data_IF_472331294449
#
_entry.id   IF_472331294449
#
_cell.length_a   1.000
_cell.length_b   1.000
_cell.length_c   1.000
_cell.angle_alpha   90.00
_cell.angle_beta   90.00
_cell.angle_gamma   90.00
#
_symmetry.space_group_name_H-M   'P 1'
#
loop_
_entity.id
_entity.type
_entity.pdbx_description
1 polymer ?
#
# COMPACT_ATOMS: atom_id res chain seq x y z
N UNK A 1 16.26 2.77 -11.06
CA UNK A 1 15.38 2.54 -9.72
C UNK A 1 14.58 3.45 -9.44
N UNK A 2 12.91 3.11 -9.50
CA UNK A 2 11.98 4.25 -9.15
C UNK A 2 12.60 4.73 -7.90
N UNK A 3 11.77 6.08 -7.37
CA UNK A 3 11.67 6.38 -6.19
C UNK A 3 10.63 6.74 -5.73
N UNK A 4 10.50 6.31 -4.46
CA UNK A 4 9.15 6.40 -3.78
C UNK A 4 9.26 7.04 -2.41
N UNK A 5 8.21 7.66 -2.40
CA UNK A 5 8.22 8.75 -0.38
C UNK A 5 6.85 8.23 0.05
N UNK A 6 7.16 7.41 0.97
CA UNK A 6 5.75 6.98 1.66
C UNK A 6 5.30 7.76 2.98
N UNK A 7 3.87 8.13 2.62
CA UNK A 7 2.77 8.98 3.97
C UNK A 7 2.61 7.94 4.97
N UNK A 8 2.58 8.63 6.18
CA UNK A 8 2.24 8.15 7.60
C UNK A 8 1.33 8.70 8.32
N UNK A 9 1.01 8.32 9.22
CA UNK A 9 -0.01 9.02 10.20
C UNK A 9 0.64 7.83 11.71
N UNK A 10 0.70 6.88 11.71
CA UNK A 10 0.98 6.21 13.38
C UNK A 10 1.98 5.00 12.83
N UNK A 11 1.62 4.16 13.34
CA UNK A 11 3.12 2.97 13.96
C UNK A 11 3.55 2.64 12.18
N UNK A 12 2.95 2.90 11.16
CA UNK A 12 3.80 2.26 9.60
C UNK A 12 4.17 0.82 9.27
N UNK A 13 2.71 -0.14 9.68
CA UNK A 13 3.49 -1.43 9.81
C UNK A 13 3.15 -2.34 8.27
N UNK A 14 2.29 -1.02 7.12
CA UNK A 14 2.65 -1.63 6.08
C UNK A 14 4.04 -0.22 5.10
N UNK A 15 4.59 0.45 5.53
CA UNK A 15 5.94 0.73 5.44
C UNK A 15 7.15 -0.01 5.93
N UNK A 16 6.82 -0.44 7.21
CA UNK A 16 7.63 -1.83 7.50
C UNK A 16 7.58 -2.69 6.56
N UNK A 17 6.84 -3.55 6.18
CA UNK A 17 6.87 -4.38 4.78
C UNK A 17 7.32 -3.79 3.87
N UNK A 18 7.07 -2.39 3.00
CA UNK A 18 7.81 -2.13 1.97
C UNK A 18 9.08 -1.89 2.07
N UNK A 19 9.78 -1.39 3.33
CA UNK A 19 11.12 -1.46 3.61
C UNK A 19 11.87 -2.83 3.67
N UNK A 20 11.11 -3.76 4.33
CA UNK A 20 11.58 -5.54 4.52
C UNK A 20 11.73 -5.59 3.01
N UNK A 21 10.72 -5.56 2.65
CA UNK A 21 10.47 -5.94 0.85
C UNK A 21 12.11 -5.19 0.40
N UNK A 22 12.05 -4.04 0.19
CA UNK A 22 13.14 -3.64 -0.37
C UNK A 22 14.41 -4.23 0.39
N UNK A 23 14.63 -4.45 1.20
CA UNK A 23 15.84 -4.55 2.22
C UNK A 23 16.25 -6.56 1.56
N UNK A 24 15.07 -7.15 1.16
CA UNK A 24 15.02 -8.36 0.46
C UNK A 24 15.53 -8.13 -0.77
N UNK A 25 15.41 -7.26 -1.71
CA UNK A 25 15.64 -7.32 -3.01
C UNK A 25 14.57 -7.51 -3.66
N UNK A 26 13.50 -7.62 -3.26
CA UNK A 26 12.08 -8.09 -4.08
C UNK A 26 11.56 -6.94 -4.30
N UNK A 27 11.39 -5.24 -3.93
CA UNK A 27 10.69 -4.33 -4.39
C UNK A 27 12.20 -3.36 -4.52
N UNK A 28 12.39 -3.62 -5.70
CA UNK A 28 13.18 -2.65 -6.54
C UNK A 28 13.17 -1.28 -6.60
N UNK A 29 13.09 -0.51 -5.28
CA UNK A 29 12.91 1.02 -5.35
C UNK A 29 13.72 1.95 -4.61
N UNK A 30 14.15 2.98 -4.65
CA UNK A 30 14.79 3.62 -3.82
C UNK A 30 13.38 3.96 -2.58
N UNK A 31 13.62 4.39 -1.40
CA UNK A 31 12.45 5.09 -0.45
C UNK A 31 13.20 6.38 -0.51
N UNK A 32 12.77 7.30 -0.83
CA UNK A 32 13.49 8.89 -1.25
C UNK A 32 13.32 9.61 0.15
N UNK A 33 11.98 9.15 0.80
CA UNK A 33 11.37 9.72 1.99
C UNK A 33 10.46 9.07 2.73
N UNK A 34 10.33 9.34 4.14
CA UNK A 34 9.05 8.91 4.87
C UNK A 34 8.57 10.18 5.41
N UNK A 35 7.08 10.68 4.70
CA UNK A 35 6.58 11.73 5.91
C UNK A 35 5.81 11.54 6.67
N UNK A 36 5.55 12.41 7.63
CA UNK A 36 4.23 12.10 8.28
C UNK A 36 3.24 13.18 8.77
N UNK A 37 2.17 13.40 8.94
CA UNK A 37 1.40 14.15 9.37
C UNK A 37 1.55 14.50 10.66
N UNK A 38 2.03 14.51 11.49
CA UNK A 38 2.35 14.36 12.42
C UNK A 38 3.48 13.32 13.50
N UNK A 39 3.95 14.77 14.46
CA UNK A 39 5.34 14.67 14.41
C UNK A 39 5.71 12.94 15.58
N UNK A 40 4.41 12.78 16.25
CA UNK A 40 4.27 11.90 17.28
C UNK A 40 4.41 10.22 16.76
N UNK A 41 3.98 10.27 15.20
CA UNK A 41 4.27 8.93 14.08
C UNK A 41 5.58 7.97 14.47
N UNK A 42 4.99 6.93 15.09
CA UNK A 42 6.56 6.32 15.25
C UNK A 42 6.79 5.32 14.34
N UNK A 43 6.51 5.03 12.83
CA UNK A 43 7.13 5.02 12.12
C UNK A 43 8.41 6.04 11.66
N UNK A 44 8.33 6.96 11.76
CA UNK A 44 9.47 8.10 11.83
C UNK A 44 11.04 7.04 12.61
N UNK A 45 10.70 6.66 13.52
CA UNK A 45 11.56 6.19 14.15
C UNK A 45 12.18 5.13 13.77
N UNK A 46 11.20 4.18 13.03
CA UNK A 46 11.93 3.12 12.08
C UNK A 46 12.43 3.52 10.65
N UNK A 47 11.74 4.85 10.27
CA UNK A 47 12.43 5.18 9.42
C UNK A 47 14.01 5.75 9.40
N UNK A 48 13.96 6.27 10.43
CA UNK A 48 15.56 7.42 10.43
C UNK A 48 16.47 6.09 11.46
N UNK A 49 15.94 4.99 12.11
CA UNK A 49 16.92 3.56 12.32
C UNK A 49 17.33 3.57 11.34
N UNK A 50 16.99 3.06 9.95
CA UNK A 50 17.15 2.57 8.33
C UNK A 50 18.55 3.41 7.95
N UNK A 51 18.04 4.99 7.95
CA UNK A 51 18.85 6.20 7.38
C UNK A 51 17.94 6.59 6.16
N UNK A 52 16.60 6.29 6.11
CA UNK A 52 15.96 6.99 5.54
C UNK A 52 15.35 8.13 6.01
N UNK A 53 15.52 9.49 4.73
CA UNK A 53 14.81 10.99 5.27
C UNK A 53 13.46 10.43 5.92
N UNK A 54 13.19 11.52 7.24
CA UNK A 54 11.80 11.43 7.82
C UNK A 54 11.37 12.73 8.20
N UNK A 55 10.63 13.54 7.33
CA UNK A 55 9.96 14.29 7.78
C UNK A 55 8.88 14.46 8.18
N UNK A 56 8.61 15.24 8.85
CA UNK A 56 6.96 16.00 9.51
C UNK A 56 6.42 17.00 8.89
N UNK A 57 5.22 17.26 8.43
CA UNK A 57 4.18 18.13 7.84
C UNK A 57 3.50 18.31 8.87
N UNK A 58 3.43 18.53 10.11
CA UNK A 58 2.18 19.19 10.90
C UNK A 58 0.91 19.64 10.62
N UNK A 59 0.04 18.48 10.92
CA UNK A 59 -1.64 18.87 9.79
C UNK A 59 -1.95 20.30 10.42
N UNK A 60 -1.75 20.00 11.95
CA UNK A 60 -2.06 21.21 12.82
C UNK A 60 -1.64 22.51 12.85
N UNK A 61 -0.51 22.47 11.96
CA UNK A 61 0.02 24.27 11.80
C UNK A 61 -0.57 24.25 10.89
N UNK A 62 -1.61 24.25 9.96
CA UNK A 62 -2.01 24.85 9.23
C UNK A 62 -3.27 25.30 8.77
N UNK A 63 -4.46 26.50 8.95
CA UNK A 63 -5.31 26.91 8.92
C UNK A 63 -6.09 26.00 8.20
N UNK A 64 -5.92 25.22 6.99
CA UNK A 64 -6.60 24.69 5.98
C UNK A 64 -5.96 23.54 5.42
N UNK A 65 -7.30 22.82 4.89
CA UNK A 65 -6.86 21.78 4.08
C UNK A 65 -5.80 21.93 3.27
N UNK A 66 -6.58 22.91 2.64
CA UNK A 66 -5.30 23.24 1.41
C UNK A 66 -3.92 23.87 1.59
N UNK A 67 -4.13 24.63 2.27
CA UNK A 67 -2.52 25.01 3.17
C UNK A 67 -1.88 23.63 3.21
N UNK A 68 -2.70 22.89 3.69
CA UNK A 68 -1.68 21.72 4.74
C UNK A 68 -1.30 20.86 3.27
N UNK A 69 -2.20 20.71 2.44
CA UNK A 69 -1.52 19.67 1.30
C UNK A 69 -0.95 20.49 0.09
N UNK A 70 -0.40 22.13 -0.01
CA UNK A 70 0.59 22.42 -0.60
C UNK A 70 1.76 22.40 0.27
N UNK A 71 1.93 22.52 1.60
CA UNK A 71 3.17 22.42 2.03
C UNK A 71 3.71 20.85 2.19
N UNK A 72 2.59 19.66 2.08
CA UNK A 72 3.01 18.28 1.91
C UNK A 72 3.27 18.32 0.76
N UNK A 73 2.96 18.67 -0.20
CA UNK A 73 3.46 18.62 -1.41
C UNK A 73 4.72 19.34 -2.04
N UNK A 74 4.85 20.12 -1.45
CA UNK A 74 5.90 21.04 -0.88
C UNK A 74 7.16 19.73 -1.12
N UNK A 75 7.13 19.49 0.61
CA UNK A 75 7.84 18.35 0.68
C UNK A 75 8.09 17.17 0.11
N UNK A 76 6.85 16.60 -0.65
CA UNK A 76 7.15 15.46 -1.81
C UNK A 76 7.78 15.78 -2.36
N UNK A 77 7.65 16.79 -3.61
CA UNK A 77 7.97 17.18 -4.56
C UNK A 77 9.68 17.61 -5.05
N UNK A 78 10.26 18.32 -3.65
CA UNK A 78 12.13 17.89 -3.00
C UNK A 78 12.05 16.26 -3.30
N UNK A 79 11.72 15.57 -2.91
CA UNK A 79 12.33 13.74 -2.99
C UNK A 79 11.95 13.45 -4.46
N UNK A 80 11.22 14.82 -5.84
CA UNK A 80 11.12 13.76 -7.11
C UNK A 80 10.87 12.73 -6.97
N UNK A 81 9.39 11.81 -6.17
CA UNK A 81 9.00 10.80 -6.40
C UNK A 81 8.87 10.22 -7.88
N UNK A 82 8.88 8.88 -8.48
CA UNK A 82 8.24 8.65 -9.07
C UNK A 82 6.51 7.85 -8.91
N UNK A 83 6.79 7.81 -7.57
CA UNK A 83 5.57 7.08 -7.07
C UNK A 83 5.07 7.41 -5.36
N UNK A 84 3.91 8.09 -4.84
CA UNK A 84 3.23 8.27 -3.24
C UNK A 84 3.33 6.70 -2.71
N UNK A 85 3.27 6.55 -1.73
CA UNK A 85 2.40 4.82 -1.38
C UNK A 85 1.80 6.23 0.03
N UNK A 86 0.51 5.88 0.25
CA UNK A 86 -0.20 5.55 1.18
C UNK A 86 0.04 4.54 2.30
N UNK A 87 0.74 4.70 3.31
CA UNK A 87 0.97 3.57 4.05
C UNK A 87 0.08 3.66 5.69
N UNK A 88 -1.62 4.13 6.10
CA UNK A 88 -1.86 4.35 6.62
C UNK A 88 -2.02 5.62 7.00
N UNK A 89 -2.15 6.59 5.77
CA UNK A 89 -2.30 8.21 6.18
C UNK A 89 -3.27 8.03 6.12
N UNK A 90 -4.03 9.20 7.54
CA UNK A 90 -5.51 9.11 7.99
C UNK A 90 -5.79 10.31 7.77
N UNK A 91 -5.68 11.31 6.58
CA UNK A 91 -6.00 12.29 6.26
C UNK A 91 -6.32 12.34 4.71
N UNK A 92 -7.79 12.81 4.44
CA UNK A 92 -8.35 13.12 3.74
C UNK A 92 -7.70 14.01 2.76
N UNK A 93 -7.03 13.89 1.53
CA UNK A 93 -6.22 14.81 0.26
C UNK A 93 -7.67 15.63 -0.62
N UNK A 94 -6.89 17.00 -0.88
CA UNK A 94 -7.99 18.12 -1.31
C UNK A 94 -8.13 17.05 -3.05
N UNK A 95 -8.81 17.57 -3.70
CA UNK A 95 -9.12 17.18 -5.34
C UNK A 95 -7.67 17.52 -5.85
N UNK A 96 -6.99 18.72 -5.16
CA UNK A 96 -5.88 19.62 -5.98
C UNK A 96 -4.70 18.66 -6.07
N UNK A 97 -4.58 18.43 -4.92
CA UNK A 97 -3.57 17.31 -4.39
C UNK A 97 -3.92 16.10 -5.49
N UNK A 98 -4.82 15.33 -5.43
CA UNK A 98 -5.17 14.27 -5.80
C UNK A 98 -4.24 14.44 -7.13
N UNK A 99 -5.07 15.32 -8.06
CA UNK A 99 -4.74 15.11 -9.65
C UNK A 99 -3.38 15.85 -9.48
N UNK A 100 -2.30 16.37 -8.95
CA UNK A 100 -1.01 16.49 -8.63
C UNK A 100 -0.61 15.07 -9.10
N UNK A 101 -0.71 14.49 -8.18
CA UNK A 101 -0.09 12.81 -7.94
C UNK A 101 -1.36 11.76 -9.27
N UNK A 102 -1.88 12.11 -10.26
CA UNK A 102 -2.64 11.11 -10.87
C UNK A 102 -1.57 10.22 -11.70
N UNK A 103 -2.51 8.95 -11.05
CA UNK A 103 -1.48 7.69 -11.81
C UNK A 103 -0.51 7.27 -11.29
N UNK A 104 0.23 8.13 -9.72
CA UNK A 104 1.18 7.74 -9.17
C UNK A 104 0.83 8.31 -7.66
N UNK A 105 0.01 8.09 -7.71
CA UNK A 105 -0.62 8.33 -5.88
C UNK A 105 -1.35 6.65 -5.65
N UNK A 106 -1.22 5.60 -4.58
CA UNK A 106 -1.31 4.49 -4.61
C UNK A 106 -1.90 4.22 -2.97
N UNK A 107 -2.72 3.59 -2.27
CA UNK A 107 -3.37 3.22 -1.25
C UNK A 107 -3.21 2.13 -1.39
N UNK A 108 -3.50 1.54 0.26
CA UNK A 108 -3.57 0.55 1.00
C UNK A 108 -5.15 0.52 1.32
N UNK A 109 -6.31 0.01 1.44
CA UNK A 109 -7.76 0.20 1.62
C UNK A 109 -7.53 -1.30 2.69
N UNK A 110 -7.97 -1.54 4.20
CA UNK A 110 -8.10 -2.66 4.65
C UNK A 110 -10.10 -2.95 4.32
N UNK A 111 -10.27 -3.22 3.08
CA UNK A 111 -11.78 -3.90 2.57
C UNK A 111 -11.13 -4.69 1.46
N UNK A 112 -12.61 -5.29 0.78
CA UNK A 112 -12.50 -6.04 -0.56
C UNK A 112 -13.45 -4.53 -1.48
N UNK A 113 -12.99 -3.24 -1.45
CA UNK A 113 -13.33 -2.53 -2.45
C UNK A 113 -13.92 -2.86 -3.46
N UNK A 114 -15.17 -2.69 -4.05
CA UNK A 114 -15.83 -1.12 -3.52
C UNK A 114 -16.81 -1.02 -2.20
N UNK A 115 -16.88 -2.54 -1.29
CA UNK A 115 -17.36 -2.51 -0.31
C UNK A 115 -16.78 -1.84 0.68
N UNK A 116 -17.09 -1.38 1.81
CA UNK A 116 -16.48 -0.82 2.83
C UNK A 116 -15.62 0.49 2.67
N UNK A 117 -16.14 1.21 2.08
CA UNK A 117 -14.96 2.35 1.90
C UNK A 117 -15.23 3.43 3.48
N UNK A 118 -13.84 4.19 3.40
CA UNK A 118 -13.59 4.55 4.86
C UNK A 118 -13.52 4.16 5.95
N UNK A 119 -13.95 4.49 6.85
CA UNK A 119 -13.41 4.20 8.17
C UNK A 119 -14.28 2.78 9.40
N UNK A 120 -13.82 2.32 9.54
CA UNK A 120 -14.03 1.18 11.04
C UNK A 120 -14.75 -0.60 10.16
N UNK A 121 -13.99 -0.38 8.67
CA UNK A 121 -14.10 -1.42 7.67
C UNK A 121 -14.45 -2.95 8.49
N UNK A 122 -13.51 -3.50 9.54
CA UNK A 122 -13.63 -4.62 10.07
C UNK A 122 -15.05 -4.48 10.73
N UNK A 123 -15.20 -3.50 11.89
CA UNK A 123 -16.40 -4.31 12.43
C UNK A 123 -17.99 -3.65 11.49
N UNK A 124 -17.80 -3.23 10.06
CA UNK A 124 -18.62 -3.28 9.45
C UNK A 124 -19.06 -4.30 8.69
N UNK A 125 -17.54 -5.26 8.61
CA UNK A 125 -17.82 -5.97 8.10
C UNK A 125 -18.75 -7.62 8.61
N UNK A 126 -18.16 -7.30 10.16
CA UNK A 126 -18.92 -7.89 10.92
C UNK A 126 -20.22 -7.76 11.12
N UNK A 127 -20.52 -6.97 11.65
CA UNK A 127 -22.10 -6.14 11.90
C UNK A 127 -23.08 -6.63 10.47
N UNK A 128 -22.29 -6.78 9.40
CA UNK A 128 -23.25 -6.73 8.05
C UNK A 128 -23.08 -8.86 8.09
N UNK A 129 -22.42 -9.70 8.51
CA UNK A 129 -22.05 -10.56 8.86
C UNK A 129 -21.38 -11.58 7.45
N UNK A 130 -20.76 -10.47 7.28
CA UNK A 130 -20.07 -11.24 5.80
C UNK A 130 -19.07 -12.50 5.87
N UNK A 131 -18.85 -13.31 5.46
CA UNK A 131 -18.34 -14.43 5.10
C UNK A 131 -16.91 -14.01 4.81
N UNK A 132 -16.68 -12.94 4.33
CA UNK A 132 -15.10 -13.06 3.48
C UNK A 132 -15.14 -11.39 3.60
N UNK A 133 -13.67 -11.03 4.13
CA UNK A 133 -12.58 -9.89 3.80
C UNK A 133 -11.76 -9.64 3.27
N UNK A 134 -11.06 -8.18 3.24
CA UNK A 134 -9.84 -8.08 2.82
C UNK A 134 -8.99 -7.26 3.00
N UNK A 135 -8.35 -6.99 2.00
CA UNK A 135 -7.52 -5.64 1.52
C UNK A 135 -7.52 -5.66 -0.04
N UNK A 136 -7.26 -4.13 -0.28
CA UNK A 136 -7.05 -3.22 -1.57
C UNK A 136 -6.61 -2.24 -1.64
N UNK A 137 -5.56 -3.13 -2.89
CA UNK A 137 -4.37 -1.72 -3.03
C UNK A 137 -4.88 -1.21 -4.69
N UNK A 138 -4.87 -0.06 -4.16
CA UNK A 138 -5.78 1.00 -5.57
C UNK A 138 -4.70 2.10 -5.95
N UNK A 139 -4.69 2.81 -6.64
CA UNK A 139 -4.40 3.73 -7.46
C UNK A 139 -5.33 5.14 -6.41
N UNK A 140 -4.95 6.06 -5.96
CA UNK A 140 -5.88 7.17 -5.36
C UNK A 140 -6.79 8.18 -6.44
N UNK A 141 -8.26 8.48 -6.23
CA UNK A 141 -8.88 9.40 -7.13
C UNK A 141 -9.26 10.32 -6.25
N UNK A 142 -9.59 11.76 -7.24
CA UNK A 142 -10.75 12.44 -5.77
C UNK A 142 -11.72 11.83 -5.54
N UNK A 143 -12.63 10.73 -5.84
CA UNK A 143 -12.77 10.06 -4.97
C UNK A 143 -12.79 9.17 -4.11
N UNK A 144 -13.47 8.77 -2.51
CA UNK A 144 -13.05 8.37 -1.54
C UNK A 144 -12.97 6.54 -1.79
N UNK A 145 -11.67 6.22 -1.57
CA UNK A 145 -11.84 4.59 -1.89
C UNK A 145 -12.12 4.25 -3.17
N UNK A 146 -12.36 5.02 -4.13
CA UNK A 146 -12.81 4.68 -5.50
C UNK A 146 -11.98 4.90 -6.97
N UNK A 147 -10.63 4.36 -6.77
CA UNK A 147 -9.43 4.52 -7.50
C UNK A 147 -9.83 3.35 -8.28
N UNK A 148 -9.00 3.01 -9.11
CA UNK A 148 -8.01 1.75 -10.05
C UNK A 148 -7.44 0.44 -9.15
N UNK A 149 -8.40 -0.44 -8.59
CA UNK A 149 -7.84 -1.67 -8.32
C UNK A 149 -6.87 -1.87 -9.00
N UNK A 150 -5.69 -1.84 -8.12
CA UNK A 150 -4.00 -3.28 -8.55
C UNK A 150 -4.14 -4.30 -8.42
N UNK A 151 -4.62 -4.40 -6.72
CA UNK A 151 -4.64 -5.84 -6.71
C UNK A 151 -5.71 -6.24 -5.30
N UNK A 152 -6.06 -7.63 -4.66
CA UNK A 152 -6.89 -7.43 -3.90
C UNK A 152 -6.33 -8.57 -2.53
N UNK A 153 -6.72 -9.05 -1.84
CA UNK A 153 -6.46 -10.14 -1.11
C UNK A 153 -7.82 -10.46 -0.01
N UNK A 154 -8.31 -11.81 -0.09
CA UNK A 154 -9.49 -11.98 0.46
C UNK A 154 -9.11 -13.18 1.53
N UNK A 155 -9.67 -12.63 3.06
CA UNK A 155 -9.35 -13.35 4.07
C UNK A 155 -11.00 -13.89 4.57
N UNK A 156 -10.85 -15.34 5.50
CA UNK A 156 -12.68 -15.51 6.14
C UNK A 156 -12.58 -14.54 7.27
N UNK A 157 -14.03 -14.91 7.18
CA UNK A 157 -14.62 -14.10 8.88
C UNK A 157 -14.56 -15.34 9.30
N UNK A 158 -14.21 -15.38 10.69
CA UNK A 158 -14.21 -16.86 11.31
C UNK A 158 -15.52 -16.46 12.47
N UNK A 159 -16.47 -17.85 13.05
CA UNK A 159 -17.61 -17.55 13.82
C UNK A 159 -17.01 -16.14 14.89
N UNK A 160 -15.96 -16.62 15.75
CA UNK A 160 -15.55 -15.84 16.66
C UNK A 160 -14.80 -14.56 16.82
N UNK A 161 -14.31 -13.99 15.43
CA UNK A 161 -13.47 -13.03 14.92
C UNK A 161 -14.07 -11.93 15.86
N UNK A 162 -13.64 -10.80 16.70
CA UNK A 162 -13.77 -9.49 16.68
C UNK A 162 -12.89 -8.66 15.75
N UNK A 163 -13.53 -7.59 15.73
CA UNK A 163 -12.66 -6.40 14.72
C UNK A 163 -11.18 -6.45 14.61
N UNK A 164 -10.51 -6.57 15.78
CA UNK A 164 -8.78 -7.14 15.92
C UNK A 164 -8.49 -8.26 15.58
N UNK A 165 -8.90 -8.99 15.82
CA UNK A 165 -8.96 -10.25 15.01
C UNK A 165 -8.51 -10.77 13.54
N UNK A 166 -10.05 -9.68 12.97
CA UNK A 166 -9.78 -10.23 11.61
C UNK A 166 -8.89 -8.56 10.94
N UNK A 167 -9.11 -7.88 11.96
CA UNK A 167 -7.71 -6.55 11.34
C UNK A 167 -6.36 -7.08 11.47
N UNK A 168 -6.56 -8.36 12.04
CA UNK A 168 -4.58 -8.71 12.31
C UNK A 168 -4.32 -9.31 11.19
N UNK A 169 -5.87 -10.31 10.55
CA UNK A 169 -5.61 -11.18 9.55
C UNK A 169 -5.40 -10.50 8.30
N UNK A 170 -6.48 -9.74 8.01
CA UNK A 170 -6.47 -8.47 6.98
C UNK A 170 -4.83 -7.78 6.84
N UNK A 171 -4.23 -7.78 7.85
CA UNK A 171 -3.20 -6.51 7.99
C UNK A 171 -1.82 -7.82 7.64
N UNK A 172 -2.17 -9.17 7.83
CA UNK A 172 -1.23 -9.80 7.19
C UNK A 172 -1.03 -10.26 5.65
N UNK A 173 -2.03 -10.11 5.41
CA UNK A 173 -2.41 -9.80 3.71
C UNK A 173 -1.70 -8.65 2.83
N UNK A 174 -2.07 -7.36 3.73
CA UNK A 174 -1.95 -6.05 3.28
C UNK A 174 -0.17 -6.04 3.25
N UNK A 175 0.55 -6.82 3.73
CA UNK A 175 2.13 -6.71 4.10
C UNK A 175 2.64 -8.01 3.15
N UNK A 176 2.01 -8.42 1.84
CA UNK A 176 2.26 -9.49 1.16
C UNK A 176 1.93 -8.58 0.29
N UNK A 177 0.71 -7.53 -0.20
CA UNK A 177 0.07 -8.15 -1.72
C UNK A 177 0.26 -6.03 -1.64
N UNK A 178 0.77 -5.56 -0.74
CA UNK A 178 1.43 -3.84 -0.80
C UNK A 178 2.53 -3.70 -1.18
N UNK A 179 3.70 -4.45 -0.81
CA UNK A 179 5.03 -4.77 -1.63
C UNK A 179 5.14 -5.02 -3.03
N UNK A 180 4.14 -6.44 -3.12
CA UNK A 180 4.31 -6.63 -4.48
C UNK A 180 3.13 -5.54 -6.09
N UNK A 181 2.23 -4.95 -5.41
CA UNK A 181 1.76 -4.28 -5.78
C UNK A 181 2.40 -2.63 -6.59
N UNK A 182 3.20 -2.20 -5.32
CA UNK A 182 4.46 -1.11 -5.61
C UNK A 182 5.63 -1.67 -6.45
N UNK A 183 5.95 -3.00 -6.32
CA UNK A 183 6.65 -3.49 -7.30
C UNK A 183 6.45 -3.48 -8.86
N UNK A 184 5.28 -3.94 -9.02
CA UNK A 184 4.79 -4.42 -10.08
C UNK A 184 4.75 -2.42 -10.78
N UNK A 185 4.68 -1.35 -9.92
CA UNK A 185 4.54 -0.19 -10.30
C UNK A 185 6.21 -0.05 -10.88
N UNK A 186 7.22 0.07 -10.32
CA UNK A 186 8.47 -0.24 -10.34
C UNK A 186 9.21 -0.55 -11.61
N UNK A 187 8.63 -1.76 -12.31
CA UNK A 187 8.75 -2.59 -13.27
C UNK A 187 7.88 -1.76 -14.29
N UNK A 188 7.09 -0.95 -14.50
CA UNK A 188 6.18 -0.42 -15.38
C UNK A 188 5.16 -1.33 -15.80
N UNK A 189 5.04 -2.41 -15.23
CA UNK A 189 3.54 -3.27 -15.31
C UNK A 189 2.35 -3.23 -15.34
N UNK A 190 2.07 -2.22 -14.18
CA UNK A 190 0.27 -1.35 -14.46
C UNK A 190 0.34 -0.44 -15.31
N UNK A 191 -0.80 -0.27 -16.01
CA UNK A 191 -1.39 0.13 -17.51
C UNK A 191 -2.88 0.89 -16.83
N UNK A 192 -3.13 1.86 -16.73
CA UNK A 192 -4.53 2.36 -16.37
C UNK A 192 -4.87 2.85 -17.67
N UNK A 193 -6.23 1.78 -18.15
CA UNK A 193 -6.90 2.25 -19.31
C UNK A 193 -8.40 1.79 -18.92
N UNK A 194 -8.99 3.39 -19.35
CA UNK A 194 -10.63 3.43 -18.98
C UNK A 194 -11.06 3.37 -17.64
N UNK A 195 -10.13 3.83 -16.52
CA UNK A 195 -10.24 3.67 -15.07
C UNK A 195 -10.20 2.07 -14.46
N UNK A 196 -9.65 1.03 -15.32
CA UNK A 196 -9.19 -0.28 -14.64
C UNK A 196 -7.55 -0.66 -14.91
N UNK A 197 -7.08 -1.09 -14.00
CA UNK A 197 -5.42 -1.63 -14.11
C UNK A 197 -5.22 -2.86 -15.16
N UNK A 198 -4.28 -2.72 -15.53
CA UNK A 198 -4.17 -4.18 -16.52
C UNK A 198 -2.51 -4.60 -15.98
N UNK A 199 -1.77 -5.43 -15.48
CA UNK A 199 -0.60 -6.18 -15.23
C UNK A 199 -0.25 -6.68 -16.76
N UNK A 200 0.88 -5.67 -17.19
CA UNK A 200 1.79 -6.41 -18.20
C UNK A 200 2.70 -7.93 -17.87
N UNK A 201 2.35 -8.66 -18.66
CA UNK A 201 2.87 -9.92 -18.39
C UNK A 201 4.42 -9.39 -19.16
N UNK A 202 5.68 -9.77 -17.83
CA UNK A 202 6.65 -9.61 -18.70
C UNK A 202 7.08 -10.75 -19.49
N UNK A 203 7.23 -10.49 -20.84
CA UNK A 203 7.37 -12.21 -21.44
C UNK A 203 9.51 -12.32 -20.82
N UNK A 204 9.07 -13.86 -20.07
CA UNK A 204 10.15 -14.28 -19.43
C UNK A 204 11.10 -14.54 -20.25
N UNK A 205 11.28 -14.50 -21.63
CA UNK A 205 12.17 -15.05 -22.03
C UNK A 205 13.48 -14.54 -22.43
N UNK A 206 13.67 -13.54 -21.55
CA UNK A 206 15.24 -12.67 -21.41
C UNK A 206 16.03 -13.27 -19.95
N UNK A 207 14.90 -14.20 -19.37
CA UNK A 207 15.40 -14.52 -17.75
C UNK A 207 15.47 -15.77 -17.77
N UNK A 208 15.07 -16.94 -18.68
CA UNK A 208 15.23 -18.27 -18.67
C UNK A 208 17.08 -18.61 -18.55
N UNK A 209 17.50 -17.74 -19.14
CA UNK A 209 19.20 -18.09 -19.26
C UNK A 209 20.09 -17.92 -17.97
N UNK A 210 19.23 -17.79 -17.09
CA UNK A 210 20.10 -17.59 -16.03
C UNK A 210 19.62 -18.77 -14.46
N UNK A 211 18.37 -19.88 -14.66
CA UNK A 211 17.90 -20.16 -13.38
C UNK A 211 18.20 -21.60 -14.36
N UNK A 212 18.78 -22.54 -13.88
CA UNK A 212 18.18 -23.89 -13.94
C UNK A 212 17.73 -24.28 -12.63
N UNK A 213 16.52 -25.51 -12.96
CA UNK A 213 15.96 -25.93 -11.84
C UNK A 213 16.54 -26.35 -10.45
N UNK A 214 17.23 -26.17 -9.81
CA UNK A 214 16.99 -26.76 -8.27
C UNK A 214 15.85 -27.82 -7.55
N UNK A 215 15.89 -28.61 -8.10
CA UNK A 215 14.68 -29.63 -7.78
C UNK A 215 14.97 -29.90 -6.25
N UNK A 216 14.55 -29.49 -4.74
CA UNK A 216 14.22 -29.65 -3.86
C UNK A 216 12.42 -30.00 -3.44
N UNK A 217 12.21 -30.93 -2.72
CA UNK A 217 10.94 -30.81 -2.50
C UNK A 217 9.96 -30.08 -1.52
N UNK A 218 8.90 -29.42 -2.43
CA UNK A 218 7.74 -29.29 -1.67
C UNK A 218 7.59 -29.94 -0.10
N UNK A 219 7.89 -29.38 0.92
CA UNK A 219 6.93 -30.01 2.27
C UNK A 219 6.32 -28.56 3.17
N UNK A 220 5.75 -28.43 2.44
CA UNK A 220 4.87 -27.19 3.73
C UNK A 220 4.96 -27.45 4.41
N UNK A 221 4.82 -26.75 5.70
CA UNK A 221 4.50 -27.13 7.40
C UNK A 221 3.14 -26.97 7.29
N UNK A 222 2.20 -27.73 7.84
CA UNK A 222 0.94 -28.01 8.39
C UNK A 222 0.53 -26.34 9.14
N UNK A 223 -0.62 -25.47 8.82
CA UNK A 223 -0.78 -24.37 8.78
C UNK A 223 -0.43 -22.96 8.34
N UNK A 224 0.11 -23.21 6.83
CA UNK A 224 -0.27 -21.94 6.16
C UNK A 224 -1.19 -21.72 5.79
N UNK A 225 -2.14 -20.88 6.29
CA UNK A 225 -3.32 -19.85 6.24
C UNK A 225 -3.08 -19.77 4.18
N UNK A 226 -4.33 -20.62 3.19
CA UNK A 226 -4.11 -19.82 1.93
C UNK A 226 -4.95 -18.88 1.97
N UNK A 227 -4.15 -17.60 1.39
CA UNK A 227 -5.13 -16.65 0.86
C UNK A 227 -5.04 -16.83 -0.26
N UNK A 228 -6.75 -15.84 -0.96
CA UNK A 228 -6.74 -16.02 -2.27
C UNK A 228 -6.37 -14.28 -2.62
N UNK A 229 -4.87 -14.34 -3.45
CA UNK A 229 -4.90 -13.35 -4.17
C UNK A 229 -5.37 -12.90 -5.42
N UNK A 230 -6.21 -11.72 -5.33
CA UNK A 230 -6.58 -11.67 -6.79
C UNK A 230 -5.61 -10.74 -7.61
N UNK A 231 -5.13 -10.80 -8.87
CA UNK A 231 -4.41 -10.01 -9.58
C UNK A 231 -4.98 -9.48 -10.63
N UNK A 232 -4.86 -8.05 -10.95
CA UNK A 232 -5.68 -7.54 -12.41
C UNK A 232 -5.22 -8.16 -13.42
N UNK A 233 -5.62 -9.13 -14.14
CA UNK A 233 -5.11 -9.91 -15.16
C UNK A 233 -5.55 -9.06 -16.59
#
# INVERSE_FOLDING_TARGET
MKRIVILISGRGSNMEALLAAQTAGTLPVTVAAVIANRADAKGLGTARARGICAEVVAHTAFASREAFDAALAAAIDAHTPDLLVLAGFMRILTPAFVRRYEGRLMNIHPSLLPAFPGLHTHARALAEGCKVHGATVHFVTAELDHGPVVMQSAVPVLPDDDADTLAARVLATEHVIYPRAVAWFAQDRLVIESGIVRVRVLDDAATAANNAPNSAANSAPPGAQQFLMIDAA
#
